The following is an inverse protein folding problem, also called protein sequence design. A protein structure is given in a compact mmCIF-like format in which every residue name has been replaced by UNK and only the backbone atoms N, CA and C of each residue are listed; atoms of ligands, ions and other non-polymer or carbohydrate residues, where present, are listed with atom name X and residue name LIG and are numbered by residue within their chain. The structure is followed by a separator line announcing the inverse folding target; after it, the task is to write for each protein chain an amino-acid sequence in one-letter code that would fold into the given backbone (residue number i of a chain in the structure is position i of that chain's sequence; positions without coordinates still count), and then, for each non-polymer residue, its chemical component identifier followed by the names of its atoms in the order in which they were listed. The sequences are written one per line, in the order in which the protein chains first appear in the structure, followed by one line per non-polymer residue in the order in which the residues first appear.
data_IF_306432048556
#
_entry.id   IF_306432048556
#
_cell.length_a   1.000
_cell.length_b   1.000
_cell.length_c   1.000
_cell.angle_alpha   90.00
_cell.angle_beta   90.00
_cell.angle_gamma   90.00
#
_symmetry.space_group_name_H-M   'P 1'
#
loop_
_entity.id
_entity.type
_entity.pdbx_description
1 polymer ?
#
# COMPACT_ATOMS: atom_id res chain seq x y z
N UNK A 1 -3.76 10.30 -14.91
CA UNK A 1 -3.18 9.43 -15.45
C UNK A 1 -2.99 8.28 -13.88
N UNK A 2 -3.36 7.31 -13.68
CA UNK A 2 -3.24 6.42 -12.53
C UNK A 2 -2.11 5.36 -13.00
N UNK A 3 -0.70 5.05 -12.38
CA UNK A 3 0.13 4.97 -12.65
C UNK A 3 0.17 3.34 -11.83
N UNK A 4 -0.96 2.55 -13.23
CA UNK A 4 -1.17 0.86 -12.17
C UNK A 4 0.45 0.26 -12.81
N UNK A 5 0.99 0.09 -12.05
CA UNK A 5 2.46 -0.80 -12.07
C UNK A 5 1.94 -2.24 -11.46
N UNK A 6 0.47 -2.33 -11.26
CA UNK A 6 0.00 -3.36 -10.34
C UNK A 6 -1.26 -3.84 -11.40
N UNK A 7 -1.46 -3.75 -12.74
CA UNK A 7 -2.66 -4.57 -13.23
C UNK A 7 -3.04 -5.61 -12.96
N UNK A 8 -1.86 -7.06 -12.51
CA UNK A 8 -2.63 -7.84 -12.61
C UNK A 8 -2.50 -8.47 -10.98
N UNK A 9 -2.31 -7.66 -10.03
CA UNK A 9 -2.67 -8.33 -8.81
C UNK A 9 -3.50 -7.61 -7.95
N UNK A 10 -4.48 -8.49 -7.57
CA UNK A 10 -6.16 -8.03 -6.69
C UNK A 10 -5.88 -8.93 -5.68
N UNK A 11 -6.15 -8.50 -4.59
CA UNK A 11 -6.13 -9.20 -3.16
C UNK A 11 -7.26 -10.20 -3.15
N UNK A 12 -7.01 -11.32 -2.60
CA UNK A 12 -7.60 -12.16 -2.12
C UNK A 12 -9.06 -11.76 -1.27
N UNK A 13 -9.89 -13.01 -1.33
CA UNK A 13 -10.73 -12.78 -0.21
C UNK A 13 -12.14 -11.73 -1.01
N UNK A 14 -12.30 -11.16 -1.82
CA UNK A 14 -12.76 -10.30 -2.80
C UNK A 14 -14.05 -9.44 -1.45
N UNK A 15 -15.15 -9.41 -1.79
CA UNK A 15 -15.84 -8.72 -0.67
C UNK A 15 -15.84 -9.23 0.59
N UNK A 16 -15.66 -9.97 0.62
CA UNK A 16 -15.58 -10.57 2.86
C UNK A 16 -14.79 -9.67 2.71
N UNK A 17 -13.38 -9.60 2.82
CA UNK A 17 -12.33 -9.06 3.19
C UNK A 17 -12.25 -7.96 2.53
N UNK A 18 -13.02 -7.09 2.05
CA UNK A 18 -13.05 -5.53 1.66
C UNK A 18 -13.96 -5.05 2.39
N UNK A 19 -15.18 -5.67 2.97
CA UNK A 19 -15.81 -4.66 4.03
C UNK A 19 -15.45 -5.68 5.37
N UNK A 20 -15.18 -6.58 5.48
CA UNK A 20 -14.42 -6.21 6.54
C UNK A 20 -13.49 -5.69 7.42
N UNK A 21 -12.41 -5.13 6.44
CA UNK A 21 -11.21 -4.33 6.41
C UNK A 21 -11.26 -2.78 6.45
N UNK A 22 -11.55 -2.18 7.47
CA UNK A 22 -12.25 -0.52 7.14
C UNK A 22 -10.62 -0.14 6.56
N UNK A 23 -9.31 -0.12 6.64
CA UNK A 23 -8.57 0.36 5.99
C UNK A 23 -7.56 -0.71 5.35
N UNK A 24 -6.98 -0.20 4.00
CA UNK A 24 -6.45 -1.31 3.39
C UNK A 24 -4.96 -0.51 2.74
N UNK A 25 -4.30 -0.83 2.76
CA UNK A 25 -2.74 -0.15 2.07
C UNK A 25 -2.37 -1.40 1.03
N UNK A 26 -2.10 -0.72 -0.18
CA UNK A 26 -1.20 -1.31 -1.31
C UNK A 26 0.50 -1.22 -1.14
N UNK A 27 1.47 -2.13 -0.78
CA UNK A 27 2.76 -2.44 -0.80
C UNK A 27 3.45 -2.49 -1.80
N UNK A 28 4.84 -1.95 -2.14
CA UNK A 28 5.23 -1.93 -3.93
C UNK A 28 6.96 -1.40 -2.94
N UNK A 29 7.89 -2.21 -4.40
CA UNK A 29 9.30 -2.02 -3.94
C UNK A 29 9.33 -0.32 -4.79
N UNK A 30 10.10 0.32 -4.25
CA UNK A 30 10.23 1.34 -5.17
C UNK A 30 11.86 1.10 -5.77
N UNK A 31 12.54 2.63 -5.61
CA UNK A 31 14.20 2.59 -6.05
C UNK A 31 14.80 1.70 -5.02
N UNK A 32 15.61 0.87 -5.18
CA UNK A 32 16.76 1.14 -4.14
C UNK A 32 16.24 -0.13 -2.73
N UNK A 33 16.18 0.44 -1.48
CA UNK A 33 16.01 0.55 -0.42
C UNK A 33 14.33 1.00 -0.03
N UNK A 34 14.00 1.93 -0.85
CA UNK A 34 13.29 2.35 -0.95
C UNK A 34 11.50 1.73 -1.52
N UNK A 35 10.74 1.94 -0.47
CA UNK A 35 9.25 1.33 -1.07
C UNK A 35 8.39 2.16 -0.82
N UNK A 36 7.14 2.09 -1.04
CA UNK A 36 5.86 2.85 -0.88
C UNK A 36 4.99 1.88 -0.58
N UNK A 37 4.02 2.56 -0.18
CA UNK A 37 2.87 2.27 0.32
C UNK A 37 1.91 3.38 0.43
N UNK A 38 0.54 2.71 -0.46
CA UNK A 38 -0.21 3.27 -0.85
C UNK A 38 -1.47 3.18 -0.47
N UNK A 39 -2.18 4.04 0.14
CA UNK A 39 -3.68 3.94 0.78
C UNK A 39 -4.42 3.55 -0.06
N UNK A 40 -5.07 2.75 0.13
CA UNK A 40 -6.05 2.24 -1.02
C UNK A 40 -7.28 2.63 -0.55
N UNK A 41 -7.79 2.47 0.57
CA UNK A 41 -9.35 2.87 0.94
C UNK A 41 -9.10 3.14 2.73
N UNK A 42 -9.89 3.62 3.03
CA UNK A 42 -9.97 4.09 4.48
C UNK A 42 -11.50 5.10 4.47
N UNK A 43 -12.15 4.99 5.44
CA UNK A 43 -13.88 5.92 5.74
C UNK A 43 -12.93 7.26 6.08
N UNK A 44 -11.53 7.22 6.95
CA UNK A 44 -11.19 8.77 7.72
C UNK A 44 -10.33 9.83 6.52
N UNK A 45 -9.32 9.08 5.80
CA UNK A 45 -8.22 9.17 5.13
C UNK A 45 -8.34 8.93 3.34
N UNK A 46 -8.38 10.57 2.62
CA UNK A 46 -8.25 10.25 1.29
C UNK A 46 -7.07 9.50 0.66
N UNK A 47 -7.11 8.71 -0.40
CA UNK A 47 -6.05 8.14 -1.05
C UNK A 47 -4.78 8.62 -1.03
N UNK A 48 -3.91 8.25 -0.59
CA UNK A 48 -2.25 9.18 -0.57
C UNK A 48 -1.06 7.76 -0.43
N UNK A 49 0.25 8.39 -1.14
CA UNK A 49 1.01 7.54 -1.09
C UNK A 49 2.10 8.03 -0.20
N UNK A 50 2.75 7.25 0.94
CA UNK A 50 3.85 7.54 1.90
C UNK A 50 5.31 6.47 1.49
N UNK A 51 6.41 7.25 1.76
CA UNK A 51 7.92 6.67 1.14
C UNK A 51 8.13 5.66 2.16
N UNK A 52 8.79 4.72 2.46
CA UNK A 52 10.11 4.10 3.96
C UNK A 52 10.67 3.25 3.19
N UNK A 53 11.55 2.86 4.40
CA UNK A 53 13.03 2.21 3.92
C UNK A 53 12.57 1.12 5.22
N UNK A 54 13.38 -0.09 4.65
CA UNK A 54 13.24 -1.21 5.61
C UNK A 54 15.07 -1.10 5.99
N UNK A 55 15.37 -1.46 7.51
CA UNK A 55 16.93 -1.43 7.58
C UNK A 55 16.17 -2.87 8.44
N UNK A 56 17.74 -2.91 9.14
CA UNK A 56 17.78 -4.32 9.91
C UNK A 56 16.95 -4.17 11.14
N UNK A 57 16.81 -2.85 11.57
CA UNK A 57 15.91 -2.65 13.00
C UNK A 57 14.34 -2.60 12.46
N UNK A 58 13.78 -2.83 11.12
CA UNK A 58 12.83 -2.90 10.99
C UNK A 58 12.26 -1.70 9.90
N UNK A 59 11.37 -1.30 10.05
CA UNK A 59 10.50 0.35 9.39
C UNK A 59 10.99 1.43 9.51
N UNK A 60 11.82 2.73 8.96
CA UNK A 60 12.14 3.33 9.04
C UNK A 60 11.71 4.54 8.21
N UNK A 61 12.00 5.42 8.50
CA UNK A 61 11.78 7.13 7.80
C UNK A 61 12.82 7.26 6.26
N UNK A 62 12.43 7.53 5.69
CA UNK A 62 13.48 7.99 4.26
C UNK A 62 13.87 9.51 3.98
#
# INVERSE_FOLDING_TARGET
MTFVAGGALKPIGGHILSHASATRMFLRKGRAEERVAKLVDSPDRPESEASYKLDEGGWADV
#
